data_IF_773927602323
#
_entry.id   IF_773927602323
#
_cell.length_a   1.000
_cell.length_b   1.000
_cell.length_c   1.000
_cell.angle_alpha   90.00
_cell.angle_beta   90.00
_cell.angle_gamma   90.00
#
_symmetry.space_group_name_H-M   'P 1'
#
loop_
_entity.id
_entity.type
_entity.pdbx_description
1 polymer ?
#
# COMPACT_ATOMS: atom_id res chain seq x y z
N UNK A 1 2.84 15.69 32.04
CA UNK A 1 2.03 15.90 31.09
C UNK A 1 2.28 13.97 30.15
N UNK A 2 1.09 13.68 30.40
CA UNK A 2 1.32 12.51 29.36
C UNK A 2 1.43 12.33 27.93
N UNK A 3 2.90 12.76 27.31
CA UNK A 3 2.56 12.72 25.99
C UNK A 3 2.06 11.26 25.44
N UNK A 4 1.16 10.84 24.79
CA UNK A 4 0.78 9.68 24.16
C UNK A 4 1.60 9.92 23.31
N UNK A 5 3.15 9.15 23.02
CA UNK A 5 3.25 8.90 22.15
C UNK A 5 2.31 8.37 20.96
N UNK A 6 1.86 9.06 20.02
CA UNK A 6 1.09 8.58 18.68
C UNK A 6 2.10 7.91 18.12
N UNK A 7 1.77 6.86 18.04
CA UNK A 7 2.71 5.20 17.50
C UNK A 7 2.72 5.69 16.34
N UNK A 8 3.99 6.48 15.77
CA UNK A 8 4.22 6.81 14.51
C UNK A 8 5.53 6.18 13.90
N UNK A 9 5.07 4.72 13.16
CA UNK A 9 5.96 3.59 12.47
C UNK A 9 6.83 4.47 11.58
N UNK A 10 6.41 5.46 10.87
CA UNK A 10 7.77 5.99 10.09
C UNK A 10 8.65 6.19 10.77
N UNK A 11 8.71 7.23 11.67
CA UNK A 11 9.24 7.67 12.77
C UNK A 11 10.12 6.77 13.54
N UNK A 12 9.77 5.90 14.23
CA UNK A 12 10.55 4.60 14.43
C UNK A 12 11.33 3.57 13.31
N UNK A 13 10.49 3.80 12.27
CA UNK A 13 11.49 3.09 11.31
C UNK A 13 12.52 3.95 10.26
N UNK A 14 12.56 5.04 10.51
CA UNK A 14 13.27 6.43 9.94
C UNK A 14 14.78 6.20 11.08
N UNK A 15 14.29 5.75 12.52
CA UNK A 15 15.45 5.80 13.30
C UNK A 15 16.53 4.52 12.84
N UNK A 16 15.64 3.46 12.46
CA UNK A 16 16.40 2.06 12.09
C UNK A 16 16.96 1.90 10.93
N UNK A 17 17.23 3.47 9.97
CA UNK A 17 17.96 3.42 8.95
C UNK A 17 19.51 2.94 8.88
N UNK A 18 19.94 2.07 8.22
CA UNK A 18 21.17 1.63 8.30
C UNK A 18 21.26 0.09 8.71
N UNK A 19 20.27 -0.11 9.83
CA UNK A 19 20.53 -1.39 10.28
C UNK A 19 19.87 -2.42 9.63
N UNK A 20 20.33 -3.35 10.01
CA UNK A 20 20.16 -4.87 10.14
C UNK A 20 18.52 -5.00 9.54
N UNK A 21 18.08 -6.07 8.82
CA UNK A 21 16.59 -6.57 8.80
C UNK A 21 15.99 -7.20 10.05
N UNK A 22 16.94 -7.84 11.07
CA UNK A 22 16.78 -8.08 12.13
C UNK A 22 16.25 -6.93 13.20
N UNK A 23 16.96 -5.81 13.22
CA UNK A 23 16.87 -4.80 14.04
C UNK A 23 15.00 -4.33 13.86
N UNK A 24 14.83 -4.41 12.30
CA UNK A 24 13.75 -3.88 11.70
C UNK A 24 12.09 -5.04 12.31
N UNK A 25 12.83 -6.18 11.98
CA UNK A 25 11.86 -7.78 12.86
C UNK A 25 11.89 -7.34 14.22
N UNK A 26 12.42 -7.12 15.05
CA UNK A 26 11.99 -6.75 16.52
C UNK A 26 11.69 -5.81 16.88
N UNK A 27 11.44 -4.69 16.15
CA UNK A 27 10.90 -3.45 16.11
C UNK A 27 8.93 -3.55 15.74
N UNK A 28 8.91 -4.08 14.40
CA UNK A 28 7.78 -4.31 13.99
C UNK A 28 7.17 -5.59 13.66
N UNK A 29 8.06 -6.95 14.08
CA UNK A 29 7.48 -8.13 13.96
C UNK A 29 7.94 -8.53 12.26
N UNK A 30 7.75 -9.66 12.27
CA UNK A 30 8.11 -10.56 10.77
C UNK A 30 7.38 -9.53 9.78
N UNK A 31 7.56 -9.21 8.66
CA UNK A 31 6.40 -9.09 7.46
C UNK A 31 5.34 -9.96 6.97
N UNK A 32 4.56 -9.23 6.80
CA UNK A 32 3.28 -10.03 6.47
C UNK A 32 4.34 -10.53 5.14
N UNK A 33 4.77 -9.25 3.93
CA UNK A 33 4.98 -9.73 2.62
C UNK A 33 6.75 -9.30 2.31
N UNK A 34 6.95 -10.23 1.77
CA UNK A 34 8.58 -9.46 0.83
C UNK A 34 8.16 -9.61 -0.59
N UNK A 35 9.15 -8.83 -1.06
CA UNK A 35 9.16 -8.90 -2.26
C UNK A 35 11.07 -7.85 -2.77
N UNK A 36 11.35 -8.82 -4.07
CA UNK A 36 12.57 -8.59 -4.17
C UNK A 36 12.46 -6.96 -5.17
N UNK A 37 13.60 -5.85 -5.07
CA UNK A 37 13.51 -5.15 -5.69
C UNK A 37 14.49 -5.12 -6.38
N UNK A 38 13.99 -4.19 -6.93
CA UNK A 38 15.02 -3.32 -8.67
C UNK A 38 16.43 -3.67 -8.02
N UNK A 39 16.94 -2.95 -7.27
CA UNK A 39 18.28 -2.57 -6.88
C UNK A 39 18.68 -3.70 -6.22
N UNK A 40 18.79 -5.12 -6.55
CA UNK A 40 18.99 -6.46 -5.69
C UNK A 40 18.66 -6.72 -4.02
N UNK A 41 18.20 -5.41 -3.88
CA UNK A 41 17.37 -5.28 -2.15
C UNK A 41 15.96 -6.26 -1.90
N UNK A 42 15.74 -5.52 -0.96
CA UNK A 42 14.05 -6.29 -0.65
C UNK A 42 13.48 -5.62 -0.03
N UNK A 43 12.04 -5.65 -0.98
CA UNK A 43 10.78 -4.70 0.13
C UNK A 43 9.92 -5.35 1.20
N UNK A 44 10.29 -4.80 2.23
CA UNK A 44 9.28 -5.81 3.09
C UNK A 44 7.99 -4.75 3.27
N UNK A 45 6.56 -5.01 3.19
CA UNK A 45 5.40 -4.58 3.44
C UNK A 45 4.56 -5.13 4.58
N UNK A 46 4.21 -4.00 5.61
CA UNK A 46 3.48 -4.43 6.53
C UNK A 46 1.90 -3.81 6.37
N UNK A 47 1.40 -4.34 5.79
CA UNK A 47 -0.26 -3.79 5.87
C UNK A 47 -0.97 -3.69 6.93
N UNK A 48 -1.70 -2.73 7.52
CA UNK A 48 -2.50 -2.64 8.50
C UNK A 48 -4.17 -3.24 8.57
N UNK A 49 -3.73 -3.95 7.37
CA UNK A 49 -5.63 -4.87 6.93
C UNK A 49 -5.86 -5.82 8.49
N UNK A 50 -7.32 -5.95 8.13
CA UNK A 50 -7.98 -5.77 7.27
C UNK A 50 -9.01 -4.26 7.41
N UNK A 51 -8.74 -3.05 7.92
CA UNK A 51 -9.10 -2.30 8.27
C UNK A 51 -8.23 -1.00 8.29
N UNK A 52 -7.08 -1.07 7.63
CA UNK A 52 -6.40 -0.56 7.95
C UNK A 52 -6.08 0.65 6.13
N UNK A 53 -5.85 1.85 6.75
CA UNK A 53 -5.75 2.89 5.48
C UNK A 53 -4.11 3.19 5.18
N UNK A 54 -3.29 2.41 5.66
CA UNK A 54 -1.58 2.54 5.65
C UNK A 54 -0.93 1.29 5.47
N UNK A 55 -0.32 1.20 4.87
CA UNK A 55 1.16 0.34 4.33
C UNK A 55 2.29 0.96 5.00
N UNK A 56 3.46 0.72 5.45
CA UNK A 56 4.14 0.96 5.33
C UNK A 56 5.01 0.04 4.62
N UNK A 57 6.08 0.31 3.81
CA UNK A 57 6.94 -0.36 3.28
C UNK A 57 8.39 0.06 3.90
N UNK A 58 9.39 -0.89 4.62
CA UNK A 58 10.58 -1.17 4.68
C UNK A 58 11.61 -1.83 3.43
N UNK A 59 12.35 -0.61 2.61
CA UNK A 59 13.05 -1.20 1.72
C UNK A 59 14.72 -1.56 2.16
N UNK A 60 15.15 -2.57 1.63
CA UNK A 60 16.52 -3.04 2.54
C UNK A 60 17.05 -3.19 1.01
N UNK A 61 19.01 -2.29 1.19
CA UNK A 61 19.31 -2.74 0.20
C UNK A 61 20.49 -3.94 -0.17
N UNK A 62 20.90 -4.46 -1.51
CA UNK A 62 21.86 -6.08 -1.55
C UNK A 62 22.57 -6.11 -0.26
N UNK A 63 22.99 -5.15 0.21
CA UNK A 63 23.70 -5.64 1.81
C UNK A 63 22.62 -5.96 2.77
N UNK A 64 21.24 -6.22 2.96
CA UNK A 64 20.51 -6.13 3.71
C UNK A 64 20.41 -5.24 4.96
N UNK A 65 20.74 -4.39 4.57
CA UNK A 65 20.48 -2.73 5.66
C UNK A 65 19.20 -2.01 5.22
N UNK A 66 18.20 -1.73 5.62
CA UNK A 66 17.55 -0.70 5.53
C UNK A 66 18.23 0.89 5.24
N UNK A 67 17.30 1.04 4.04
CA UNK A 67 17.45 2.19 3.11
C UNK A 67 16.36 3.05 3.00
N UNK A 68 15.32 2.91 3.45
CA UNK A 68 13.97 3.27 2.98
C UNK A 68 12.95 2.61 4.23
N UNK A 69 12.02 3.37 5.26
CA UNK A 69 10.74 3.15 5.86
C UNK A 69 9.77 4.19 5.49
N UNK A 70 8.90 3.75 4.87
CA UNK A 70 7.65 4.85 4.35
C UNK A 70 6.00 4.00 4.58
N UNK A 71 5.18 5.15 4.84
CA UNK A 71 3.89 5.07 3.91
C UNK A 71 4.00 5.10 2.81
N UNK A 72 3.45 3.90 2.03
CA UNK A 72 2.80 3.95 0.01
C UNK A 72 1.57 3.87 -0.32
N UNK A 73 0.77 3.95 0.78
CA UNK A 73 -0.66 3.85 -0.23
C UNK A 73 -0.57 5.47 0.19
N UNK A 74 -0.48 6.20 -0.97
CA UNK A 74 -0.21 7.85 -0.89
C UNK A 74 -0.72 7.61 -2.49
N UNK A 75 -1.52 9.00 -2.70
CA UNK A 75 -1.61 9.74 -3.91
C UNK A 75 -0.72 9.13 -4.82
N UNK A 76 0.65 10.07 -4.89
CA UNK A 76 2.17 10.72 -5.21
C UNK A 76 2.11 8.83 -5.88
N UNK A 77 2.28 7.62 -4.37
CA UNK A 77 2.85 6.21 -4.82
C UNK A 77 2.44 6.01 -5.66
N UNK A 78 0.60 6.06 -5.90
CA UNK A 78 -0.53 5.38 -6.88
C UNK A 78 -0.11 6.12 -8.05
N UNK A 79 0.09 7.41 -8.49
CA UNK A 79 0.37 7.84 -9.70
C UNK A 79 1.55 7.58 -10.23
N UNK A 80 2.75 6.76 -9.22
CA UNK A 80 4.06 5.86 -10.48
C UNK A 80 3.55 4.81 -11.11
N UNK A 81 2.35 4.24 -10.84
CA UNK A 81 1.75 3.02 -12.10
C UNK A 81 1.22 3.66 -13.29
N UNK A 82 1.60 3.20 -14.03
CA UNK A 82 1.91 3.54 -15.79
C UNK A 82 0.90 2.41 -16.27
N UNK A 83 -0.38 3.03 -16.50
CA UNK A 83 -1.53 2.53 -17.34
C UNK A 83 -1.37 1.86 -18.67
N UNK A 84 -1.21 0.73 -18.82
CA UNK A 84 -1.19 -0.38 -20.24
C UNK A 84 -0.02 -0.60 -20.04
N UNK A 85 1.11 -0.60 -19.22
CA UNK A 85 2.51 -0.95 -19.05
C UNK A 85 2.60 -1.62 -17.83
N UNK A 86 2.04 -1.17 -16.74
CA UNK A 86 2.49 -1.93 -15.27
C UNK A 86 1.67 -2.82 -15.17
N UNK A 87 1.89 -4.07 -14.78
CA UNK A 87 1.17 -5.33 -14.56
C UNK A 87 1.28 -5.48 -13.06
N UNK A 88 -0.10 -6.73 -12.66
CA UNK A 88 -0.66 -7.40 -11.68
C UNK A 88 0.46 -7.14 -10.47
N UNK A 89 1.93 -7.83 -11.22
CA UNK A 89 3.44 -7.67 -9.98
C UNK A 89 3.94 -7.03 -9.87
N UNK A 90 3.78 -4.97 -10.82
CA UNK A 90 4.32 -4.33 -9.98
C UNK A 90 3.21 -3.82 -8.91
N UNK A 91 2.48 -3.77 -9.23
CA UNK A 91 1.20 -3.03 -8.52
C UNK A 91 1.25 -4.16 -6.62
N UNK A 92 1.88 -5.63 -7.07
CA UNK A 92 1.90 -6.64 -5.72
C UNK A 92 3.11 -6.08 -5.23
N UNK A 93 4.18 -5.75 -5.87
CA UNK A 93 5.46 -5.38 -5.65
C UNK A 93 5.29 -4.30 -5.19
N UNK A 94 4.57 -3.00 -5.52
CA UNK A 94 4.90 -2.13 -5.22
C UNK A 94 3.90 -1.76 -3.66
N UNK A 95 2.97 -2.73 -3.92
CA UNK A 95 1.44 -1.92 -2.59
C UNK A 95 1.20 -2.88 -1.77
N UNK A 96 1.71 -4.67 -2.41
CA UNK A 96 1.27 -5.63 -1.83
C UNK A 96 -0.40 -6.51 -1.86
N UNK A 97 -0.70 -7.19 -1.06
CA UNK A 97 -2.31 -7.44 -1.46
C UNK A 97 -3.04 -6.60 -1.26
N UNK A 98 -3.85 -6.94 -2.22
CA UNK A 98 -5.02 -5.82 -2.51
C UNK A 98 -5.77 -6.15 -1.27
N UNK A 99 -6.44 -5.51 -0.58
CA UNK A 99 -7.53 -5.67 0.75
C UNK A 99 -9.22 -6.05 0.15
N UNK A 100 -9.22 -5.66 -1.13
CA UNK A 100 -10.36 -6.31 -1.97
C UNK A 100 -10.04 -6.81 -3.08
N UNK A 101 -10.67 -7.70 -3.96
CA UNK A 101 -10.95 -8.80 -5.06
C UNK A 101 -11.73 -8.33 -5.49
N UNK A 102 -12.05 -7.78 -7.01
CA UNK A 102 -13.64 -7.89 -7.49
C UNK A 102 -13.35 -8.50 -9.46
N UNK A 103 -14.43 -8.89 -10.13
CA UNK A 103 -14.32 -9.19 -11.27
C UNK A 103 -15.20 -8.94 -12.15
N UNK A 104 -15.02 -7.81 -13.15
CA UNK A 104 -16.77 -7.30 -13.58
C UNK A 104 -16.23 -8.02 -15.27
N UNK A 105 -17.27 -8.86 -15.12
CA UNK A 105 -17.70 -9.14 -16.07
C UNK A 105 -18.39 -8.36 -17.28
N UNK A 106 -18.94 -7.98 -17.18
CA UNK A 106 -19.33 -6.83 -18.36
C UNK A 106 -17.89 -6.04 -19.07
N UNK A 107 -17.18 -5.67 -18.02
CA UNK A 107 -16.07 -5.09 -18.58
C UNK A 107 -14.89 -6.21 -19.20
N UNK A 108 -15.04 -7.07 -18.90
CA UNK A 108 -13.99 -8.45 -18.75
C UNK A 108 -12.67 -7.63 -17.78
N UNK A 109 -12.65 -7.72 -16.67
CA UNK A 109 -11.51 -6.87 -16.18
C UNK A 109 -11.82 -7.44 -14.48
N UNK A 110 -10.33 -7.80 -13.85
CA UNK A 110 -10.04 -7.91 -12.60
C UNK A 110 -9.79 -6.67 -11.78
N UNK A 111 -10.77 -6.47 -10.87
CA UNK A 111 -10.21 -4.96 -10.47
C UNK A 111 -9.38 -5.52 -8.46
N UNK A 112 -8.45 -4.89 -8.26
CA UNK A 112 -8.07 -4.97 -7.13
C UNK A 112 -7.91 -3.37 -6.12
N UNK A 113 -8.78 -3.39 -5.17
CA UNK A 113 -8.80 -2.02 -4.28
C UNK A 113 -8.11 -2.03 -2.85
N UNK A 114 -7.27 -0.65 -2.64
CA UNK A 114 -6.31 -0.99 -1.57
C UNK A 114 -7.59 1.05 -0.94
N UNK A 115 -7.60 0.93 0.34
CA UNK A 115 -7.82 1.55 1.33
C UNK A 115 -7.16 2.72 1.33
N UNK A 116 -7.15 3.82 1.64
CA UNK A 116 -6.22 5.03 1.63
C UNK A 116 -6.98 5.99 2.24
N UNK A 117 -6.05 7.26 2.59
CA UNK A 117 -6.54 8.35 2.67
C UNK A 117 -6.45 9.22 1.93
N UNK A 118 -7.17 9.79 0.71
CA UNK A 118 -6.85 10.52 -0.52
C UNK A 118 -6.41 11.73 0.06
N UNK A 119 -5.22 12.64 -0.15
CA UNK A 119 -4.36 13.64 0.55
C UNK A 119 -4.68 13.64 1.69
N UNK A 120 -3.98 12.39 2.47
CA UNK A 120 -4.12 12.30 3.78
C UNK A 120 -5.91 13.17 4.91
N UNK A 121 -6.87 13.29 4.45
CA UNK A 121 -7.92 14.02 4.74
C UNK A 121 -9.04 12.41 4.36
N UNK A 122 -9.17 12.23 2.93
CA UNK A 122 -10.47 11.70 2.72
C UNK A 122 -10.06 9.98 2.80
N UNK A 123 -11.13 9.27 3.63
CA UNK A 123 -11.30 7.79 3.54
C UNK A 123 -11.54 7.69 1.71
N UNK A 124 -10.86 6.62 1.04
CA UNK A 124 -11.12 6.49 -0.65
C UNK A 124 -10.65 4.85 -0.71
N UNK A 125 -10.78 4.36 -1.69
CA UNK A 125 -10.50 3.15 -2.49
C UNK A 125 -9.53 3.56 -3.58
N UNK A 126 -8.48 3.44 -3.84
CA UNK A 126 -7.76 3.37 -5.04
C UNK A 126 -8.42 1.86 -5.80
N UNK A 127 -9.02 2.05 -6.99
CA UNK A 127 -9.24 0.78 -7.43
C UNK A 127 -8.28 0.58 -8.93
N UNK A 128 -7.65 -0.85 -9.05
CA UNK A 128 -6.63 -1.04 -10.29
C UNK A 128 -7.46 -1.45 -11.09
N UNK A 129 -7.85 -1.48 -12.32
CA UNK A 129 -8.31 -2.42 -13.35
C UNK A 129 -7.43 -3.04 -14.20
N UNK A 130 -7.84 -4.51 -14.40
CA UNK A 130 -6.89 -5.09 -14.94
C UNK A 130 -7.43 -5.94 -16.08
N UNK A 131 -6.56 -6.16 -17.36
CA UNK A 131 -7.40 -6.91 -18.64
C UNK A 131 -6.74 -8.60 -17.98
N UNK A 132 -7.09 -9.24 -18.78
CA UNK A 132 -6.79 -10.76 -19.35
C UNK A 132 -5.17 -11.04 -18.39
N UNK A 133 -4.28 -10.15 -19.80
CA UNK A 133 -3.17 -10.50 -19.85
C UNK A 133 -2.32 -9.98 -18.18
N UNK A 134 -3.54 -8.93 -17.38
CA UNK A 134 -2.69 -8.59 -16.02
C UNK A 134 -2.41 -7.31 -15.90
N UNK A 135 -2.12 -6.51 -16.93
CA UNK A 135 -2.19 -4.66 -17.12
C UNK A 135 -2.98 -4.09 -16.79
N UNK A 136 -2.30 -3.08 -15.84
CA UNK A 136 -3.55 -1.81 -15.73
C UNK A 136 -3.74 -0.76 -16.71
N UNK A 137 -4.88 -1.53 -16.98
CA UNK A 137 -5.76 -0.65 -17.93
C UNK A 137 -6.36 0.87 -17.34
N UNK A 138 -6.43 1.21 -16.10
CA UNK A 138 -7.39 2.10 -15.48
C UNK A 138 -7.39 1.93 -13.98
N UNK A 139 -7.17 3.16 -13.66
CA UNK A 139 -7.36 3.16 -12.15
C UNK A 139 -8.18 4.27 -11.84
N UNK A 140 -8.77 3.97 -10.37
CA UNK A 140 -10.08 5.14 -10.10
C UNK A 140 -10.06 4.97 -8.38
N UNK A 141 -10.24 6.32 -7.99
CA UNK A 141 -10.29 6.72 -6.84
C UNK A 141 -11.66 6.71 -6.70
N UNK A 142 -12.40 6.11 -5.76
CA UNK A 142 -13.71 6.07 -5.09
C UNK A 142 -13.70 6.65 -3.74
N UNK A 143 -14.55 7.38 -3.37
CA UNK A 143 -15.44 7.07 -1.49
C UNK A 143 -15.00 5.65 -1.41
N UNK A 144 -14.81 5.23 0.17
CA UNK A 144 -14.78 4.18 0.92
C UNK A 144 -16.04 3.93 1.26
N UNK A 145 -16.55 2.90 0.97
CA UNK A 145 -18.05 3.11 1.29
C UNK A 145 -18.49 2.85 3.24
N UNK A 146 -17.06 2.48 3.51
CA UNK A 146 -17.51 2.32 4.88
C UNK A 146 -17.42 3.68 5.84
N UNK A 147 -16.98 4.67 5.21
CA UNK A 147 -16.94 5.49 5.63
C UNK A 147 -17.71 7.00 4.58
N UNK A 148 -18.84 6.40 4.11
CA UNK A 148 -20.20 6.80 3.60
C UNK A 148 -21.11 7.08 4.33
N UNK A 149 -21.15 7.94 5.65
CA UNK A 149 -22.33 7.16 6.30
C UNK A 149 -23.58 8.65 6.30
N UNK A 150 -23.13 9.50 5.85
CA UNK A 150 -24.11 10.83 4.84
C UNK A 150 -24.56 11.26 3.60
N UNK A 151 -24.37 9.97 2.55
CA UNK A 151 -25.38 10.61 1.57
C UNK A 151 -26.11 10.04 1.10
N UNK A 152 -27.72 8.97 1.70
CA UNK A 152 -28.83 8.83 1.84
C UNK A 152 -29.35 8.86 2.97
N UNK A 153 -30.38 9.94 3.19
CA UNK A 153 -31.39 10.42 4.07
C UNK A 153 -31.94 11.51 3.35
N UNK A 154 -32.49 11.78 2.02
CA UNK A 154 -33.59 12.82 1.72
C UNK A 154 -33.50 12.65 -0.02
N UNK A 155 -34.77 11.66 0.26
CA UNK A 155 -35.18 12.08 -1.00
C UNK A 155 -36.60 11.41 -0.80
#
# INVERSE_FOLDING_TARGET
MCACTVLAPVQTGEALLGQPASAVEARFGKPPERYPHADGGTRWLYPTQPYGQFTYAADFDASGKLVSFRQILTTMDFAQIRVGTATRNDVLQTFGKPEETAYFRLMDRQVWSYRFRHEGVWPSLMNFYFDRDGIVRLTQVSPDPMYDHDHDSSR
#
